data_IF_095985224481
#
_entry.id   IF_095985224481
#
_cell.length_a   1.000
_cell.length_b   1.000
_cell.length_c   1.000
_cell.angle_alpha   90.00
_cell.angle_beta   90.00
_cell.angle_gamma   90.00
#
_symmetry.space_group_name_H-M   'P 1'
#
loop_
_entity.id
_entity.type
_entity.pdbx_description
1 polymer ?
#
# COMPACT_ATOMS: atom_id res chain seq x y z
N UNK A 1 -26.45 -28.93 54.42
CA UNK A 1 -26.37 -30.30 54.31
C UNK A 1 -26.05 -30.83 52.91
N UNK A 2 -24.99 -30.66 52.18
CA UNK A 2 -23.53 -30.78 52.71
C UNK A 2 -22.93 -32.27 52.20
N UNK A 3 -22.73 -33.08 51.38
CA UNK A 3 -21.09 -33.52 51.45
C UNK A 3 -20.77 -33.43 50.18
N UNK A 4 -19.68 -32.54 49.83
CA UNK A 4 -18.60 -32.61 48.88
C UNK A 4 -17.59 -34.43 49.33
N UNK A 5 -17.49 -34.93 47.35
CA UNK A 5 -16.62 -35.92 47.63
C UNK A 5 -15.67 -35.59 46.25
N UNK A 6 -14.81 -34.51 45.99
CA UNK A 6 -13.60 -34.15 45.68
C UNK A 6 -12.52 -35.43 45.22
N UNK A 7 -12.60 -35.62 43.72
CA UNK A 7 -11.56 -36.36 43.00
C UNK A 7 -10.06 -35.81 42.52
N UNK A 8 -9.72 -35.14 43.38
CA UNK A 8 -8.17 -34.90 42.95
C UNK A 8 -7.55 -35.95 41.54
N UNK A 9 -6.97 -35.39 41.13
CA UNK A 9 -5.83 -35.41 40.11
C UNK A 9 -5.20 -34.64 39.03
N UNK A 10 -4.36 -34.21 40.43
CA UNK A 10 -3.14 -33.13 39.89
C UNK A 10 -2.08 -34.02 39.64
N UNK A 11 -1.78 -33.91 38.40
CA UNK A 11 -0.34 -35.21 38.01
C UNK A 11 0.46 -33.78 37.03
N UNK A 12 1.23 -33.31 37.84
CA UNK A 12 2.97 -32.66 37.55
C UNK A 12 3.02 -32.26 36.17
N UNK A 13 2.63 -31.13 35.63
CA UNK A 13 4.09 -30.14 36.41
C UNK A 13 5.46 -30.92 35.43
N UNK A 14 5.68 -31.17 34.17
CA UNK A 14 6.70 -30.91 33.76
C UNK A 14 6.70 -29.66 32.15
N UNK A 15 7.06 -28.70 32.40
CA UNK A 15 8.15 -27.60 32.42
C UNK A 15 9.42 -27.91 31.75
N UNK A 16 8.74 -27.67 30.48
CA UNK A 16 10.10 -27.09 29.50
C UNK A 16 9.29 -25.63 28.69
N UNK A 17 10.21 -25.03 29.06
CA UNK A 17 10.30 -23.71 28.26
C UNK A 17 10.89 -23.62 27.48
N UNK A 18 10.59 -24.19 25.93
CA UNK A 18 11.43 -23.99 24.72
C UNK A 18 11.50 -22.07 24.73
N UNK A 19 12.30 -21.83 25.76
CA UNK A 19 12.91 -20.01 24.91
C UNK A 19 13.42 -20.47 23.47
N UNK A 20 12.96 -20.30 22.47
CA UNK A 20 13.14 -20.25 20.97
C UNK A 20 13.95 -18.60 21.00
N UNK A 21 14.84 -18.50 21.48
CA UNK A 21 15.78 -17.20 21.52
C UNK A 21 15.69 -16.95 19.27
N UNK A 22 15.08 -16.71 18.94
CA UNK A 22 15.18 -16.44 17.53
C UNK A 22 15.95 -14.99 17.61
N UNK A 23 17.19 -14.77 17.43
CA UNK A 23 17.72 -13.51 17.51
C UNK A 23 17.45 -12.80 16.09
N UNK A 24 17.47 -11.71 17.03
CA UNK A 24 17.35 -10.39 15.92
C UNK A 24 18.18 -10.50 14.82
N UNK A 25 17.72 -11.44 14.13
CA UNK A 25 18.39 -11.06 12.46
C UNK A 25 18.29 -9.53 12.09
N UNK A 26 18.80 -9.03 11.97
CA UNK A 26 18.78 -7.94 11.06
C UNK A 26 18.91 -8.97 9.63
N UNK A 27 17.27 -8.53 9.07
CA UNK A 27 17.38 -9.70 7.94
C UNK A 27 18.30 -8.47 6.78
N UNK A 28 19.14 -8.97 6.40
CA UNK A 28 19.36 -8.25 4.87
C UNK A 28 18.42 -8.02 4.78
N UNK A 29 18.00 -6.58 4.32
CA UNK A 29 16.99 -6.21 2.87
C UNK A 29 17.63 -7.17 1.87
N UNK A 30 15.76 -8.16 2.04
CA UNK A 30 16.16 -8.52 0.49
C UNK A 30 16.63 -7.94 -0.19
N UNK A 31 18.00 -7.85 -1.14
CA UNK A 31 17.78 -7.10 -2.48
C UNK A 31 16.40 -7.50 -3.25
N UNK A 32 15.55 -6.87 -3.69
CA UNK A 32 14.22 -6.93 -4.44
C UNK A 32 15.04 -7.10 -5.59
N UNK A 33 15.31 -8.59 -5.93
CA UNK A 33 15.96 -9.16 -7.02
C UNK A 33 14.43 -9.43 -7.91
N UNK A 34 14.37 -8.24 -8.74
CA UNK A 34 13.17 -8.18 -9.97
C UNK A 34 13.64 -9.54 -10.57
N UNK A 35 12.02 -10.79 -10.28
CA UNK A 35 12.11 -12.10 -10.71
C UNK A 35 10.93 -12.30 -10.98
N UNK A 36 10.83 -13.84 -11.27
CA UNK A 36 9.67 -14.17 -11.55
C UNK A 36 9.18 -14.89 -10.43
N UNK A 37 8.02 -14.92 -9.87
CA UNK A 37 7.12 -15.40 -8.65
C UNK A 37 6.35 -16.10 -8.93
N UNK A 38 5.82 -16.86 -8.12
CA UNK A 38 4.62 -17.96 -8.23
C UNK A 38 4.04 -17.84 -7.28
N UNK A 39 2.39 -17.61 -7.88
CA UNK A 39 2.14 -17.89 -5.83
C UNK A 39 0.55 -18.71 -6.69
N UNK A 40 0.09 -19.76 -5.67
CA UNK A 40 -0.70 -20.81 -5.96
C UNK A 40 -2.25 -20.37 -5.02
N UNK A 41 -3.35 -20.45 -5.54
CA UNK A 41 -4.84 -20.57 -4.56
C UNK A 41 -5.59 -21.57 -5.03
N UNK A 42 -6.83 -22.25 -4.39
CA UNK A 42 -7.98 -22.87 -4.49
C UNK A 42 -8.76 -21.89 -5.26
N UNK A 43 -9.73 -22.05 -5.75
CA UNK A 43 -10.79 -21.95 -5.88
C UNK A 43 -12.41 -22.97 -6.16
N UNK A 44 -13.42 -22.48 -6.26
CA UNK A 44 -14.44 -23.47 -6.25
C UNK A 44 -15.78 -22.54 -7.16
N UNK A 45 -16.32 -23.13 -7.75
CA UNK A 45 -17.37 -23.09 -8.57
C UNK A 45 -18.86 -24.30 -8.45
N UNK A 46 -19.86 -23.22 -8.97
CA UNK A 46 -20.93 -24.02 -9.14
C UNK A 46 -20.93 -25.21 -10.34
N UNK A 47 -19.78 -24.75 -11.55
CA UNK A 47 -19.09 -25.49 -12.78
C UNK A 47 -17.95 -25.48 -12.95
N UNK A 48 -17.49 -26.53 -13.83
CA UNK A 48 -15.97 -26.70 -14.42
C UNK A 48 -15.41 -25.09 -14.25
N UNK A 49 -16.07 -24.34 -15.54
CA UNK A 49 -15.31 -23.49 -16.05
C UNK A 49 -15.37 -22.30 -14.60
N UNK A 50 -16.64 -21.99 -14.00
CA UNK A 50 -16.14 -21.42 -12.43
C UNK A 50 -14.90 -21.24 -11.35
N UNK A 51 -14.97 -22.91 -11.24
CA UNK A 51 -14.19 -23.41 -10.51
C UNK A 51 -13.03 -23.08 -11.05
N UNK A 52 -12.35 -23.31 -11.81
CA UNK A 52 -11.05 -23.20 -12.63
C UNK A 52 -10.69 -21.18 -12.40
N UNK A 53 -11.82 -20.62 -13.31
CA UNK A 53 -11.47 -19.05 -13.56
C UNK A 53 -11.70 -18.63 -12.07
N UNK A 54 -12.17 -19.00 -11.32
CA UNK A 54 -11.85 -18.68 -9.19
C UNK A 54 -10.55 -18.94 -9.12
N UNK A 55 -10.19 -19.97 -9.13
CA UNK A 55 -9.20 -20.35 -8.82
C UNK A 55 -7.84 -19.92 -9.16
N UNK A 56 -7.35 -19.34 -11.11
CA UNK A 56 -6.91 -18.87 -11.46
C UNK A 56 -7.02 -17.17 -10.76
N UNK A 57 -8.02 -16.39 -10.62
CA UNK A 57 -8.11 -15.54 -10.51
C UNK A 57 -7.47 -15.03 -8.40
N UNK A 58 -8.63 -16.19 -7.66
CA UNK A 58 -6.94 -16.34 -6.48
C UNK A 58 -5.76 -16.51 -6.87
N UNK A 59 -4.98 -17.31 -7.25
CA UNK A 59 -3.46 -17.14 -7.59
C UNK A 59 -2.92 -16.21 -8.21
N UNK A 60 -4.03 -15.13 -9.29
CA UNK A 60 -3.32 -13.64 -9.35
C UNK A 60 -3.34 -13.07 -8.32
N UNK A 61 -4.64 -13.09 -7.70
CA UNK A 61 -5.06 -12.23 -6.01
C UNK A 61 -3.82 -12.10 -5.17
N UNK A 62 -3.62 -13.68 -5.09
CA UNK A 62 -2.20 -13.90 -4.26
C UNK A 62 -1.05 -13.69 -4.77
N UNK A 63 -0.29 -13.75 -5.96
CA UNK A 63 0.65 -13.47 -6.59
C UNK A 63 0.78 -11.76 -6.35
N UNK A 64 0.14 -11.07 -6.93
CA UNK A 64 -0.66 -9.56 -5.93
C UNK A 64 0.04 -8.96 -5.03
N UNK A 65 -1.10 -9.82 -3.94
CA UNK A 65 -0.61 -9.43 -2.52
C UNK A 65 0.78 -9.51 -1.49
N UNK A 66 1.82 -10.69 -2.67
CA UNK A 66 2.69 -11.11 -2.44
C UNK A 66 3.85 -10.03 -3.04
N UNK A 67 3.30 -9.44 -3.89
CA UNK A 67 4.13 -8.15 -4.54
C UNK A 67 4.05 -7.36 -3.95
N UNK A 68 2.75 -6.99 -3.24
CA UNK A 68 2.95 -5.53 -2.90
C UNK A 68 3.50 -5.12 -1.53
N UNK A 69 3.38 -7.10 -0.52
CA UNK A 69 3.96 -6.41 1.35
C UNK A 69 6.04 -6.56 -0.13
N UNK A 70 6.04 -6.84 -1.10
CA UNK A 70 7.38 -6.49 -1.29
C UNK A 70 8.02 -5.05 -2.26
N UNK A 71 6.47 -4.05 -1.93
CA UNK A 71 6.61 -2.94 -2.90
C UNK A 71 6.63 -3.33 -4.75
N UNK A 72 6.57 -4.38 -4.98
CA UNK A 72 6.81 -4.72 -6.54
C UNK A 72 5.35 -4.67 -6.87
N UNK A 73 5.29 -4.51 -8.49
CA UNK A 73 4.29 -4.63 -9.40
C UNK A 73 4.39 -5.99 -10.09
N UNK A 74 3.87 -6.71 -10.18
CA UNK A 74 3.86 -8.44 -11.46
C UNK A 74 3.22 -7.61 -12.93
N UNK A 75 4.33 -7.82 -13.56
CA UNK A 75 4.02 -7.88 -14.93
C UNK A 75 3.93 -9.40 -15.71
N UNK A 76 3.19 -9.61 -17.48
CA UNK A 76 3.26 -10.87 -17.72
C UNK A 76 2.71 -11.84 -17.00
N UNK A 77 1.76 -11.67 -16.17
CA UNK A 77 1.11 -12.70 -15.57
C UNK A 77 0.59 -14.03 -16.49
N UNK A 78 1.11 -15.24 -16.44
CA UNK A 78 0.81 -16.39 -16.49
C UNK A 78 -0.24 -16.64 -15.46
N UNK A 79 -1.47 -17.54 -15.72
CA UNK A 79 -2.09 -18.53 -15.01
C UNK A 79 -2.95 -19.68 -15.83
N UNK A 80 -2.65 -20.52 -14.66
CA UNK A 80 -3.41 -22.09 -15.13
C UNK A 80 -3.90 -22.63 -13.67
N UNK A 81 -5.09 -23.56 -13.67
CA UNK A 81 -5.58 -24.13 -13.10
C UNK A 81 -5.81 -25.55 -13.52
N UNK A 82 -5.48 -26.54 -12.13
CA UNK A 82 -5.77 -27.97 -12.27
C UNK A 82 -7.08 -28.30 -11.58
N UNK A 83 -7.69 -29.42 -11.89
CA UNK A 83 -8.90 -29.66 -10.98
C UNK A 83 -8.40 -30.54 -9.95
N UNK A 84 -8.96 -30.41 -8.68
CA UNK A 84 -8.89 -31.22 -7.57
C UNK A 84 -9.93 -32.12 -7.38
N UNK A 85 -11.07 -31.42 -7.19
CA UNK A 85 -12.14 -32.78 -6.94
C UNK A 85 -13.32 -31.89 -7.20
N UNK A 86 -14.60 -32.38 -7.92
CA UNK A 86 -16.10 -32.08 -7.45
C UNK A 86 -16.89 -32.30 -6.10
N UNK A 87 -17.48 -31.64 -5.53
CA UNK A 87 -17.82 -31.88 -4.21
C UNK A 87 -19.11 -32.53 -4.74
N UNK A 88 -19.73 -33.58 -3.53
CA UNK A 88 -21.23 -34.62 -3.68
C UNK A 88 -22.03 -33.93 -4.01
N UNK A 89 -22.45 -34.73 -5.00
CA UNK A 89 -24.08 -34.26 -6.01
C UNK A 89 -23.89 -32.83 -6.70
N UNK A 90 -22.52 -33.08 -7.14
CA UNK A 90 -22.04 -31.92 -8.51
C UNK A 90 -22.17 -30.13 -7.80
N UNK A 91 -22.27 -30.03 -6.49
CA UNK A 91 -22.49 -28.92 -5.64
C UNK A 91 -21.68 -27.93 -6.02
N UNK A 92 -20.37 -28.39 -6.18
CA UNK A 92 -19.24 -27.04 -6.36
C UNK A 92 -18.22 -28.23 -7.53
N UNK A 93 -17.06 -27.72 -8.15
CA UNK A 93 -16.11 -28.07 -8.66
C UNK A 93 -15.13 -27.13 -7.97
N UNK A 94 -13.69 -27.86 -7.79
CA UNK A 94 -12.59 -27.12 -6.85
C UNK A 94 -11.59 -27.55 -7.62
N UNK A 95 -10.89 -26.30 -8.04
CA UNK A 95 -9.67 -26.38 -8.66
C UNK A 95 -8.79 -25.58 -7.71
N UNK A 96 -7.03 -26.09 -8.05
CA UNK A 96 -6.34 -25.44 -7.73
C UNK A 96 -5.33 -24.72 -8.85
N UNK A 97 -4.95 -23.53 -8.36
CA UNK A 97 -4.86 -22.22 -9.25
C UNK A 97 -3.40 -21.58 -9.12
N UNK A 98 -2.71 -21.89 -10.01
CA UNK A 98 -0.91 -21.41 -9.83
C UNK A 98 -1.36 -20.05 -10.94
N UNK A 99 -0.01 -19.30 -10.36
CA UNK A 99 -0.04 -18.12 -11.58
C UNK A 99 1.46 -17.42 -11.01
N UNK A 100 1.88 -17.33 -12.29
CA UNK A 100 3.19 -17.31 -12.13
C UNK A 100 3.59 -15.69 -13.31
N UNK A 101 4.41 -14.44 -12.82
CA UNK A 101 4.49 -13.70 -13.78
C UNK A 101 5.80 -12.90 -12.97
N UNK A 102 6.38 -12.02 -13.17
CA UNK A 102 7.76 -11.45 -13.52
C UNK A 102 7.22 -10.03 -12.84
N UNK A 103 7.68 -9.90 -11.17
CA UNK A 103 7.90 -8.47 -10.67
C UNK A 103 9.08 -7.91 -10.32
N UNK A 104 8.69 -7.04 -10.08
CA UNK A 104 9.24 -5.80 -9.85
C UNK A 104 9.16 -4.51 -9.31
N UNK A 105 10.14 -3.61 -8.74
CA UNK A 105 9.44 -2.37 -7.93
C UNK A 105 9.90 -1.61 -9.63
N UNK A 106 8.39 -0.61 -9.35
CA UNK A 106 8.40 0.14 -10.26
C UNK A 106 9.54 1.18 -10.77
N UNK A 107 9.88 1.63 -11.39
CA UNK A 107 11.05 3.13 -11.62
C UNK A 107 10.14 3.72 -11.06
N UNK A 108 11.15 5.03 -9.83
CA UNK A 108 10.36 6.04 -9.53
C UNK A 108 10.13 7.19 -10.63
N UNK A 109 8.38 7.99 -10.37
CA UNK A 109 8.07 8.63 -11.82
C UNK A 109 7.93 9.71 -11.20
N UNK A 110 8.24 11.29 -12.30
CA UNK A 110 7.50 12.45 -11.94
C UNK A 110 6.13 12.71 -12.29
N UNK A 111 5.39 13.55 -11.25
CA UNK A 111 4.17 14.20 -11.56
C UNK A 111 4.07 15.53 -11.05
N UNK A 112 3.93 16.18 -11.98
CA UNK A 112 3.47 17.52 -11.95
C UNK A 112 2.39 17.84 -10.76
N UNK A 113 2.84 18.45 -9.54
CA UNK A 113 1.87 18.86 -8.53
C UNK A 113 1.46 20.32 -8.90
N UNK A 114 0.31 21.05 -8.47
CA UNK A 114 0.35 22.59 -8.26
C UNK A 114 -1.14 22.68 -7.05
N UNK A 115 -0.77 24.30 -6.49
CA UNK A 115 -1.96 24.18 -5.18
C UNK A 115 -1.55 25.88 -5.53
N UNK A 116 -2.63 26.20 -5.36
CA UNK A 116 -3.04 28.12 -5.18
C UNK A 116 -3.60 28.51 -3.47
N UNK A 117 -2.96 29.25 -3.11
CA UNK A 117 -3.07 29.81 -1.86
C UNK A 117 -3.02 31.13 -1.72
N UNK A 118 -3.68 31.76 -0.70
CA UNK A 118 -4.19 33.43 -0.51
C UNK A 118 -2.64 33.41 0.93
N UNK A 119 -1.72 34.27 0.19
CA UNK A 119 -0.78 34.68 1.20
C UNK A 119 -1.22 36.67 1.77
N UNK A 120 -1.09 37.30 3.05
CA UNK A 120 -1.50 37.83 3.76
C UNK A 120 -0.43 38.37 4.50
N UNK A 121 0.15 40.16 3.89
CA UNK A 121 1.14 39.87 4.42
C UNK A 121 1.56 41.71 4.50
N UNK A 122 2.35 42.82 5.33
CA UNK A 122 2.37 44.24 5.59
C UNK A 122 3.08 44.75 4.33
N UNK A 123 3.55 43.48 3.43
CA UNK A 123 4.19 44.21 2.51
C UNK A 123 3.67 43.48 1.29
N UNK A 124 3.83 42.91 0.11
CA UNK A 124 3.97 42.63 -1.16
C UNK A 124 4.27 41.30 -1.34
N UNK A 125 5.46 41.44 -0.64
CA UNK A 125 6.76 40.13 -0.37
C UNK A 125 6.29 39.18 0.59
N UNK A 126 5.98 39.95 1.63
CA UNK A 126 5.52 39.25 2.73
C UNK A 126 4.20 38.26 2.50
N UNK A 127 3.75 38.94 2.26
CA UNK A 127 2.02 38.26 1.37
C UNK A 127 2.41 37.25 0.14
N UNK A 128 3.15 37.30 -0.31
CA UNK A 128 3.96 36.45 -1.18
C UNK A 128 4.80 35.22 -0.93
N UNK A 129 5.33 35.50 0.11
CA UNK A 129 6.35 34.32 0.99
C UNK A 129 4.84 33.88 1.60
N UNK A 130 4.00 34.36 2.21
CA UNK A 130 3.37 33.19 3.08
C UNK A 130 2.33 32.78 2.30
N UNK A 131 1.80 33.25 1.20
CA UNK A 131 1.23 32.29 -0.08
C UNK A 131 1.75 31.06 -0.58
N UNK A 132 2.96 31.83 -0.99
CA UNK A 132 4.04 30.22 -1.35
C UNK A 132 4.40 29.19 -0.56
N UNK A 133 4.55 29.23 0.44
CA UNK A 133 4.90 28.10 2.28
C UNK A 133 3.43 27.78 2.69
N UNK A 134 2.16 28.36 2.40
CA UNK A 134 0.92 27.39 2.59
C UNK A 134 0.44 26.34 1.31
N UNK A 135 0.77 27.08 0.25
CA UNK A 135 0.93 26.08 -1.43
C UNK A 135 1.74 25.74 -1.37
N UNK A 136 2.76 25.50 -0.94
CA UNK A 136 4.14 24.47 -0.66
C UNK A 136 3.51 23.18 -0.30
N UNK A 137 2.98 23.89 1.65
CA UNK A 137 2.78 22.66 2.39
C UNK A 137 1.59 21.96 2.01
N UNK A 138 0.31 22.59 1.16
CA UNK A 138 -0.47 21.70 0.50
C UNK A 138 0.17 20.40 -0.38
N UNK A 139 1.10 20.95 -1.51
CA UNK A 139 1.98 19.67 -2.44
C UNK A 139 2.83 18.75 -1.80
N UNK A 140 3.46 19.24 -0.09
CA UNK A 140 3.97 18.64 0.29
C UNK A 140 3.27 17.57 1.27
N UNK A 141 2.27 18.10 1.31
CA UNK A 141 0.59 16.88 2.29
C UNK A 141 0.77 15.65 1.96
N UNK A 142 1.32 15.46 0.14
CA UNK A 142 0.99 13.96 -0.29
C UNK A 142 2.36 12.94 0.00
N UNK A 143 3.11 13.75 1.40
CA UNK A 143 4.54 12.71 1.32
C UNK A 143 5.69 12.51 0.38
N UNK A 144 5.12 13.03 -0.55
CA UNK A 144 6.48 12.74 -1.75
C UNK A 144 7.48 13.79 -1.74
N UNK A 145 8.77 13.38 -2.14
CA UNK A 145 9.65 14.41 -2.67
C UNK A 145 9.52 15.33 -3.86
N UNK A 146 9.61 16.33 -3.61
CA UNK A 146 9.32 17.62 -4.67
C UNK A 146 10.48 18.40 -5.22
N UNK A 147 10.61 18.70 -6.25
CA UNK A 147 11.53 19.29 -6.86
C UNK A 147 10.89 20.63 -7.75
N UNK A 148 12.01 21.07 -8.29
CA UNK A 148 11.48 22.18 -9.23
C UNK A 148 10.29 23.22 -9.11
N UNK A 149 10.64 23.51 -7.95
CA UNK A 149 9.44 24.57 -7.76
C UNK A 149 9.49 25.81 -8.32
N UNK A 150 8.10 26.25 -8.85
CA UNK A 150 7.89 27.29 -9.25
C UNK A 150 6.45 28.32 -8.83
N UNK A 151 6.75 29.61 -9.26
CA UNK A 151 5.54 30.58 -8.03
C UNK A 151 5.01 31.60 -9.71
N UNK A 152 3.68 31.48 -9.60
CA UNK A 152 3.11 32.41 -10.29
C UNK A 152 2.55 33.50 -9.13
N UNK A 153 2.58 34.88 -8.95
CA UNK A 153 1.56 35.83 -8.32
C UNK A 153 0.74 36.31 -8.82
N UNK A 154 -0.76 36.27 -8.34
CA UNK A 154 -1.69 37.42 -8.25
C UNK A 154 -1.85 38.58 -7.44
N UNK A 155 -1.91 39.61 -7.71
CA UNK A 155 -2.54 40.40 -6.31
C UNK A 155 -3.98 40.73 -6.45
N UNK A 156 -4.15 40.19 -5.04
CA UNK A 156 -5.56 40.43 -4.95
C UNK A 156 -6.25 41.35 -4.60
N UNK A 157 -5.73 42.23 -3.35
CA UNK A 157 -5.86 43.29 -2.70
C UNK A 157 -4.71 44.04 -2.08
N UNK A 158 -5.09 45.47 -2.27
CA UNK A 158 -3.92 46.27 -1.39
C UNK A 158 -4.82 47.28 -0.66
N UNK A 159 -4.69 47.32 0.98
CA UNK A 159 -5.14 48.21 1.70
C UNK A 159 -4.60 49.75 0.89
N UNK A 160 -5.44 50.68 1.83
CA UNK A 160 -4.48 52.37 1.37
C UNK A 160 -3.77 52.35 2.10
N UNK A 161 -3.04 53.03 1.47
CA UNK A 161 -1.53 53.56 1.89
C UNK A 161 -0.72 52.36 1.83
N UNK A 162 -0.88 51.18 1.64
CA UNK A 162 0.05 49.78 1.56
C UNK A 162 0.50 48.88 2.89
N UNK A 163 -0.48 49.88 3.52
CA UNK A 163 -0.87 49.22 5.01
C UNK A 163 -1.17 47.55 5.13
N UNK A 164 -1.26 46.91 4.20
CA UNK A 164 -1.61 45.45 3.99
C UNK A 164 -1.67 44.79 2.47
N UNK A 165 -1.17 43.57 2.30
CA UNK A 165 -1.26 43.29 1.07
C UNK A 165 -1.86 41.80 1.08
N UNK A 166 -3.06 41.37 0.12
CA UNK A 166 -3.35 39.69 -0.05
C UNK A 166 -2.80 39.58 -1.78
N UNK A 167 -2.58 38.25 -1.87
CA UNK A 167 -1.76 37.50 -3.18
C UNK A 167 -2.29 36.27 -2.96
N UNK A 168 -2.78 35.58 -4.23
CA UNK A 168 -2.58 34.16 -4.63
C UNK A 168 -1.42 34.32 -5.33
N UNK A 169 -0.85 32.85 -4.53
CA UNK A 169 0.33 32.32 -4.48
C UNK A 169 0.07 31.02 -5.36
N UNK A 170 0.12 30.86 -6.93
CA UNK A 170 -0.07 29.41 -7.52
C UNK A 170 1.34 29.06 -7.51
N UNK A 171 1.77 28.05 -6.79
CA UNK A 171 2.89 27.13 -6.52
C UNK A 171 2.69 25.80 -7.70
N UNK A 172 3.85 25.59 -8.20
CA UNK A 172 4.07 24.39 -8.69
C UNK A 172 5.24 23.46 -8.84
N UNK A 173 5.54 22.26 -8.64
CA UNK A 173 6.77 21.08 -8.09
C UNK A 173 6.56 20.27 -9.19
N UNK A 174 7.33 19.29 -9.46
CA UNK A 174 7.41 18.05 -9.58
C UNK A 174 7.62 16.99 -8.60
N UNK A 175 7.45 16.23 -8.53
CA UNK A 175 7.00 15.25 -7.48
C UNK A 175 7.18 13.53 -7.44
N UNK A 176 8.42 13.42 -7.23
CA UNK A 176 8.56 11.80 -7.84
C UNK A 176 8.11 10.97 -6.41
N UNK A 177 7.09 10.01 -7.37
CA UNK A 177 6.26 8.45 -6.60
C UNK A 177 7.19 7.48 -6.92
#
# INVERSE_FOLDING_TARGET
MDKHSTRTLVGRLAGVAVLATLGLALSPVAAHADGWRTASAQGSGPSAAAGAANAQNNAIAALNAQAAQAGEVCSSITSSATWVYTAPGGAAYVYNGTATGYCAVPPPYTVSRSATRQGGGSSASAAQAAGFTAAKADILAAGVSCTSWSATYASVYTAPGGAWYIVNATVSALCTN
#
